data_IF_846766036537
#
_entry.id   IF_846766036537
#
_cell.length_a   1.000
_cell.length_b   1.000
_cell.length_c   1.000
_cell.angle_alpha   90.00
_cell.angle_beta   90.00
_cell.angle_gamma   90.00
#
_symmetry.space_group_name_H-M   'P 1'
#
loop_
_entity.id
_entity.type
_entity.pdbx_description
1 polymer ?
#
# COMPACT_ATOMS: atom_id res chain seq x y z
N UNK A 1 57.53 -40.34 -31.98
CA UNK A 1 56.05 -40.02 -32.04
C UNK A 1 55.82 -39.12 -31.16
N UNK A 2 55.13 -37.98 -31.61
CA UNK A 2 54.99 -36.78 -31.02
C UNK A 2 53.26 -36.71 -30.56
N UNK A 3 53.11 -36.80 -29.05
CA UNK A 3 52.05 -36.98 -28.67
C UNK A 3 50.99 -35.42 -28.77
N UNK A 4 50.26 -35.15 -29.03
CA UNK A 4 49.35 -33.97 -29.22
C UNK A 4 48.64 -34.21 -28.64
N UNK A 5 48.23 -33.35 -27.34
CA UNK A 5 47.29 -33.21 -25.70
C UNK A 5 46.26 -32.47 -26.57
N UNK A 6 45.04 -33.24 -26.91
CA UNK A 6 43.76 -32.26 -27.51
C UNK A 6 42.88 -31.56 -26.21
N UNK A 7 43.13 -30.64 -25.82
CA UNK A 7 42.63 -29.97 -24.33
C UNK A 7 41.01 -29.04 -25.26
N UNK A 8 39.99 -29.56 -24.41
CA UNK A 8 38.43 -29.55 -24.92
C UNK A 8 38.30 -28.54 -23.54
N UNK A 9 38.27 -27.37 -24.10
CA UNK A 9 37.56 -26.12 -23.42
C UNK A 9 36.03 -26.47 -23.48
N UNK A 10 35.24 -26.75 -22.54
CA UNK A 10 34.25 -26.87 -22.55
C UNK A 10 33.40 -25.56 -21.96
N UNK A 11 32.88 -24.68 -22.98
CA UNK A 11 32.39 -23.19 -23.14
C UNK A 11 30.53 -23.71 -22.34
N UNK A 12 30.66 -23.31 -20.74
CA UNK A 12 29.99 -22.95 -19.95
C UNK A 12 28.71 -22.13 -20.34
N UNK A 13 28.07 -22.14 -21.18
CA UNK A 13 26.72 -20.97 -20.91
C UNK A 13 25.87 -20.89 -20.14
N UNK A 14 26.00 -19.84 -19.22
CA UNK A 14 25.39 -19.83 -18.18
C UNK A 14 23.98 -18.92 -18.65
N UNK A 15 22.92 -19.52 -19.31
CA UNK A 15 21.81 -19.03 -19.56
C UNK A 15 21.30 -18.39 -17.93
N UNK A 16 21.35 -16.99 -18.42
CA UNK A 16 20.18 -16.05 -17.39
C UNK A 16 19.13 -16.28 -17.72
N UNK A 17 18.69 -16.91 -17.22
CA UNK A 17 16.73 -16.88 -17.47
C UNK A 17 16.06 -15.51 -16.57
N UNK A 18 15.80 -14.80 -17.87
CA UNK A 18 15.29 -13.66 -16.87
C UNK A 18 14.02 -13.76 -17.55
N UNK A 19 13.54 -14.15 -15.93
CA UNK A 19 11.97 -14.25 -16.23
C UNK A 19 11.20 -13.07 -16.90
N UNK A 20 9.78 -13.41 -17.39
CA UNK A 20 9.28 -12.58 -18.16
C UNK A 20 9.15 -11.18 -16.91
N UNK A 21 9.65 -9.91 -17.25
CA UNK A 21 9.42 -8.98 -16.49
C UNK A 21 7.61 -8.80 -16.13
N UNK A 22 7.35 -8.60 -14.86
CA UNK A 22 5.85 -8.80 -15.00
C UNK A 22 5.46 -7.12 -14.93
N UNK A 23 4.89 -7.02 -16.41
CA UNK A 23 4.53 -6.03 -16.64
C UNK A 23 4.13 -4.76 -15.66
N UNK A 24 3.87 -5.39 -14.44
CA UNK A 24 3.72 -4.29 -13.65
C UNK A 24 2.59 -3.14 -13.46
N UNK A 25 1.60 -3.68 -14.08
CA UNK A 25 -0.14 -2.32 -14.54
C UNK A 25 -0.62 -3.27 -13.64
N UNK A 26 -1.81 -2.80 -12.83
CA UNK A 26 -2.30 -3.14 -12.01
C UNK A 26 -4.20 -2.40 -12.18
N UNK A 27 -4.77 -2.69 -12.46
CA UNK A 27 -6.07 -2.06 -12.27
C UNK A 27 -6.77 -1.68 -10.86
N UNK A 28 -7.64 -0.94 -10.56
CA UNK A 28 -8.24 -0.76 -9.49
C UNK A 28 -9.23 -2.09 -9.07
N UNK A 29 -9.33 -2.30 -8.03
CA UNK A 29 -10.30 -3.49 -7.78
C UNK A 29 -11.76 -3.50 -7.96
N UNK A 30 -12.24 -4.46 -8.50
CA UNK A 30 -13.77 -4.24 -8.46
C UNK A 30 -14.61 -5.05 -7.16
N UNK A 31 -15.84 -5.04 -7.23
CA UNK A 31 -16.24 -5.56 -6.29
C UNK A 31 -16.45 -7.41 -6.66
N UNK A 32 -16.19 -7.77 -7.65
CA UNK A 32 -15.76 -9.23 -8.18
C UNK A 32 -15.01 -9.79 -7.17
N UNK A 33 -14.21 -8.84 -7.02
CA UNK A 33 -12.51 -9.54 -6.23
C UNK A 33 -12.73 -9.46 -4.62
N UNK A 34 -14.02 -8.80 -4.15
CA UNK A 34 -13.65 -9.75 -2.68
C UNK A 34 -15.03 -10.80 -2.05
N UNK A 35 -14.23 -11.11 -1.16
CA UNK A 35 -15.28 -12.24 -0.81
C UNK A 35 -15.90 -12.36 0.96
N UNK A 36 -17.07 -12.52 0.88
CA UNK A 36 -17.69 -12.83 3.00
C UNK A 36 -16.48 -13.51 3.49
N UNK A 37 -15.89 -13.00 4.63
CA UNK A 37 -14.86 -13.89 4.92
C UNK A 37 -13.45 -13.76 4.83
N UNK A 38 -13.43 -12.85 3.82
CA UNK A 38 -12.11 -12.03 3.93
C UNK A 38 -11.28 -11.12 5.04
N UNK A 39 -10.40 -11.53 5.22
CA UNK A 39 -9.66 -10.45 6.46
C UNK A 39 -8.24 -10.37 6.73
N UNK A 40 -8.47 -8.91 7.32
CA UNK A 40 -6.90 -8.46 7.31
C UNK A 40 -7.20 -7.94 8.84
N UNK A 41 -5.74 -7.67 9.25
CA UNK A 41 -5.27 -7.64 10.49
C UNK A 41 -4.00 -6.76 10.12
N UNK A 42 -3.77 -5.52 10.78
CA UNK A 42 -2.52 -4.90 10.57
C UNK A 42 -2.45 -4.46 12.07
N UNK A 43 -0.95 -4.42 12.63
CA UNK A 43 -0.52 -3.62 13.63
C UNK A 43 0.01 -1.96 13.26
N UNK A 44 -0.40 -1.16 13.96
CA UNK A 44 0.01 0.02 14.39
C UNK A 44 0.93 0.35 15.02
N UNK A 45 1.59 1.45 14.94
CA UNK A 45 2.51 2.08 16.16
C UNK A 45 2.64 3.68 15.73
N UNK A 46 2.25 4.66 16.30
CA UNK A 46 2.59 6.08 16.30
C UNK A 46 3.32 6.48 17.17
N UNK A 47 4.85 7.62 17.29
CA UNK A 47 5.56 7.73 18.32
C UNK A 47 5.98 8.90 17.60
N UNK A 48 6.24 9.91 18.69
CA UNK A 48 7.21 11.65 18.46
C UNK A 48 8.24 11.46 18.17
N UNK A 49 9.44 12.30 18.21
CA UNK A 49 10.73 12.26 17.79
C UNK A 49 10.92 11.65 19.33
N UNK A 50 10.29 12.32 20.46
CA UNK A 50 10.87 11.83 21.56
C UNK A 50 10.79 10.79 22.45
N UNK A 51 10.14 9.97 21.57
CA UNK A 51 9.61 8.47 21.97
C UNK A 51 8.62 8.23 22.38
N UNK A 52 7.27 9.42 22.77
CA UNK A 52 6.06 9.79 23.38
C UNK A 52 5.46 8.43 22.26
N UNK A 53 4.77 7.67 23.07
CA UNK A 53 4.05 6.98 21.86
C UNK A 53 2.77 7.57 21.59
N UNK A 54 1.84 7.62 21.04
CA UNK A 54 0.46 8.25 20.48
C UNK A 54 -0.51 7.28 20.19
N UNK A 55 -0.13 6.85 19.50
CA UNK A 55 -1.13 5.53 19.13
C UNK A 55 0.09 4.29 19.01
N UNK A 56 -0.55 2.80 19.34
CA UNK A 56 -0.59 1.41 19.45
C UNK A 56 -1.39 0.70 19.45
N UNK A 57 -1.38 -0.29 18.66
CA UNK A 57 -2.86 -1.02 18.94
C UNK A 57 -2.75 -1.95 17.66
N UNK A 58 -3.80 -2.41 17.14
CA UNK A 58 -4.59 -3.42 16.37
C UNK A 58 -5.46 -2.89 15.56
N UNK A 59 -5.58 -3.32 13.62
CA UNK A 59 -6.78 -2.66 13.18
C UNK A 59 -7.75 -4.10 12.33
N UNK A 60 -8.34 -4.96 12.64
CA UNK A 60 -9.05 -5.79 11.79
C UNK A 60 -10.28 -5.52 11.21
N UNK A 61 -10.11 -5.75 9.25
CA UNK A 61 -11.02 -5.28 8.56
C UNK A 61 -11.59 -6.90 7.91
N UNK A 62 -12.92 -6.69 7.94
CA UNK A 62 -13.62 -8.14 7.17
C UNK A 62 -14.26 -7.78 6.23
N UNK A 63 -14.46 -8.68 5.12
CA UNK A 63 -15.85 -8.42 4.06
C UNK A 63 -16.69 -9.61 4.99
N UNK A 64 -17.85 -9.19 5.27
CA UNK A 64 -19.60 -9.61 5.64
C UNK A 64 -20.64 -9.04 4.35
N UNK A 65 -21.24 -10.19 4.93
CA UNK A 65 -23.05 -9.77 4.04
C UNK A 65 -24.02 -8.95 4.99
N UNK A 66 -24.05 -8.21 4.62
CA UNK A 66 -25.29 -7.72 5.29
C UNK A 66 -26.45 -6.67 4.72
N UNK A 67 -27.71 -7.77 4.70
CA UNK A 67 -28.85 -7.70 4.23
C UNK A 67 -28.52 -8.18 2.53
N UNK A 68 -27.88 -9.07 2.36
CA UNK A 68 -26.95 -9.06 0.63
C UNK A 68 -26.33 -8.55 0.09
N UNK A 69 -25.98 -7.70 0.59
CA UNK A 69 -24.50 -6.16 0.18
C UNK A 69 -23.31 -6.22 1.01
N UNK A 70 -22.61 -7.02 0.36
CA UNK A 70 -21.23 -6.77 0.79
C UNK A 70 -20.63 -5.78 1.40
N UNK A 71 -20.21 -5.41 2.65
CA UNK A 71 -19.91 -4.48 3.44
C UNK A 71 -18.16 -4.28 4.09
N UNK A 72 -17.42 -4.01 4.50
CA UNK A 72 -16.53 -3.81 4.76
C UNK A 72 -16.20 -3.07 6.22
N UNK A 73 -16.22 -4.39 7.08
CA UNK A 73 -15.64 -4.06 8.61
C UNK A 73 -14.64 -2.62 8.87
N UNK A 74 -14.84 -2.13 9.62
CA UNK A 74 -13.43 -1.11 10.02
C UNK A 74 -13.63 -0.23 11.27
N UNK A 75 -13.05 -1.05 12.60
CA UNK A 75 -13.53 -0.57 13.58
C UNK A 75 -14.85 -0.99 14.28
N UNK A 76 -15.85 -0.23 14.54
CA UNK A 76 -17.49 -0.34 14.73
C UNK A 76 -18.08 -0.05 13.41
N UNK A 77 -17.40 0.18 12.65
CA UNK A 77 -18.41 0.74 10.98
C UNK A 77 -18.20 -0.29 10.03
N UNK A 78 -19.38 -0.27 9.49
CA UNK A 78 -19.48 -1.38 8.10
C UNK A 78 -19.47 -0.23 7.02
N UNK A 79 -18.32 -0.48 5.93
CA UNK A 79 -18.61 0.56 4.82
C UNK A 79 -18.99 -0.51 3.74
N UNK A 80 -20.32 0.33 2.47
CA UNK A 80 -20.33 -1.04 1.56
C UNK A 80 -19.36 -0.74 0.56
N UNK A 81 -18.56 -2.19 0.27
CA UNK A 81 -17.89 -2.44 -0.65
C UNK A 81 -17.79 -1.76 -2.28
N UNK A 82 -19.12 -1.44 -2.66
CA UNK A 82 -19.26 -0.74 -3.98
C UNK A 82 -18.32 0.73 -3.75
N UNK A 83 -19.09 1.25 -2.06
CA UNK A 83 -17.97 2.63 -2.10
C UNK A 83 -16.67 2.42 -2.03
N UNK A 84 -15.93 1.98 -1.38
CA UNK A 84 -14.32 1.26 -1.91
C UNK A 84 -13.90 1.33 -2.93
N UNK A 85 -14.66 0.69 -3.66
CA UNK A 85 -14.65 0.23 -5.26
C UNK A 85 -14.71 1.28 -5.88
N UNK A 86 -15.50 2.22 -5.92
CA UNK A 86 -15.71 3.22 -6.77
C UNK A 86 -14.72 4.35 -7.18
N UNK A 87 -14.84 4.30 -8.37
CA UNK A 87 -13.76 5.35 -9.05
C UNK A 87 -14.00 6.56 -8.12
N UNK A 88 -12.38 6.97 -8.19
CA UNK A 88 -12.24 8.18 -7.92
C UNK A 88 -12.15 9.38 -8.78
N UNK A 89 -13.08 10.28 -9.15
CA UNK A 89 -12.90 10.92 -9.80
C UNK A 89 -12.65 12.20 -9.57
N UNK A 90 -11.84 12.10 -8.64
CA UNK A 90 -10.82 13.29 -8.35
C UNK A 90 -9.73 13.95 -9.08
N UNK A 91 -9.36 15.10 -9.80
CA UNK A 91 -8.26 14.81 -10.18
C UNK A 91 -7.01 15.16 -9.33
N UNK A 92 -7.05 14.71 -8.57
CA UNK A 92 -6.28 14.30 -7.30
C UNK A 92 -5.89 13.18 -6.76
N UNK A 93 -6.48 12.13 -6.97
CA UNK A 93 -6.90 10.83 -6.16
C UNK A 93 -5.74 9.84 -5.28
N UNK A 94 -5.61 9.47 -4.33
CA UNK A 94 -5.41 8.82 -3.44
C UNK A 94 -4.34 8.03 -4.74
N UNK A 95 -5.26 7.26 -5.23
CA UNK A 95 -4.44 6.06 -6.45
C UNK A 95 -5.00 6.48 -7.42
N UNK A 96 -3.95 6.92 -8.32
CA UNK A 96 -3.93 7.01 -9.95
C UNK A 96 -4.26 6.23 -10.72
N UNK A 97 -5.39 4.96 -10.88
CA UNK A 97 -5.14 3.64 -11.43
C UNK A 97 -5.02 4.36 -13.10
N UNK A 98 -4.58 3.37 -13.78
CA UNK A 98 -3.79 2.01 -13.01
C UNK A 98 -2.60 2.18 -12.58
N UNK A 99 -1.99 1.33 -11.75
CA UNK A 99 -1.01 1.71 -10.98
C UNK A 99 -0.11 0.56 -11.94
N UNK A 100 1.16 1.82 -12.34
CA UNK A 100 2.81 1.37 -13.16
C UNK A 100 3.61 2.23 -12.66
N UNK A 101 4.79 1.71 -12.45
CA UNK A 101 6.27 1.80 -11.63
C UNK A 101 6.52 2.90 -12.76
N UNK A 102 7.10 4.11 -12.16
CA UNK A 102 7.06 5.28 -12.80
C UNK A 102 6.17 6.23 -13.24
N UNK A 103 4.87 5.77 -12.54
CA UNK A 103 3.52 6.70 -12.75
C UNK A 103 3.61 8.01 -11.84
N UNK A 104 3.22 9.08 -11.91
CA UNK A 104 3.29 10.15 -10.91
C UNK A 104 2.08 10.41 -11.23
N UNK A 105 1.12 11.52 -9.95
CA UNK A 105 0.41 12.56 -9.69
C UNK A 105 0.49 13.04 -8.85
N UNK A 106 -0.57 14.31 -8.92
CA UNK A 106 -1.07 14.79 -7.11
C UNK A 106 -1.93 14.12 -6.57
N UNK A 107 -2.05 14.00 -5.03
CA UNK A 107 -3.07 13.72 -4.13
C UNK A 107 -3.58 15.44 -3.23
N UNK A 108 -4.21 15.35 -3.39
CA UNK A 108 -4.97 16.37 -2.23
C UNK A 108 -6.06 15.47 -1.62
N UNK A 109 -6.19 16.04 -0.49
CA UNK A 109 -7.16 15.66 0.72
C UNK A 109 -7.32 16.58 1.35
N UNK A 110 -8.33 17.20 1.63
CA UNK A 110 -9.29 18.40 2.25
C UNK A 110 -9.98 17.37 3.48
N UNK A 111 -10.21 17.31 4.62
CA UNK A 111 -10.92 17.16 6.09
C UNK A 111 -10.94 18.24 6.66
N UNK A 112 -12.28 17.75 7.47
CA UNK A 112 -12.95 18.46 8.66
C UNK A 112 -12.52 17.41 10.22
N UNK A 113 -12.64 17.77 10.99
CA UNK A 113 -12.66 17.06 12.28
C UNK A 113 -13.92 17.36 12.81
N UNK A 114 -14.81 16.33 13.69
CA UNK A 114 -15.60 16.70 14.47
C UNK A 114 -15.64 17.84 15.33
N UNK A 115 -14.60 18.39 15.74
CA UNK A 115 -14.60 20.09 16.27
C UNK A 115 -14.33 21.13 15.53
N UNK A 116 -14.31 20.70 14.07
CA UNK A 116 -14.50 21.83 12.81
C UNK A 116 -13.36 22.38 12.22
N UNK A 117 -12.40 21.72 13.00
CA UNK A 117 -10.81 22.29 12.09
C UNK A 117 -10.93 21.52 10.87
N UNK A 118 -10.21 22.57 10.30
CA UNK A 118 -10.25 22.25 8.91
C UNK A 118 -8.59 22.05 8.64
N UNK A 119 -8.13 20.88 7.61
CA UNK A 119 -6.60 20.96 6.92
C UNK A 119 -6.90 20.47 5.87
N UNK A 120 -5.85 20.49 5.01
CA UNK A 120 -5.80 19.86 3.93
C UNK A 120 -4.08 19.17 3.88
N UNK A 121 -3.93 18.13 2.95
CA UNK A 121 -2.76 17.34 2.78
C UNK A 121 -2.36 17.55 1.54
N UNK A 122 -1.51 18.02 0.78
CA UNK A 122 -1.25 18.28 -0.65
C UNK A 122 0.66 17.64 -0.77
N UNK A 123 0.50 16.34 -2.28
CA UNK A 123 1.46 15.74 -1.99
C UNK A 123 1.85 15.29 -3.51
N UNK A 124 3.44 15.15 -3.82
CA UNK A 124 3.56 14.43 -4.97
C UNK A 124 3.83 12.76 -4.70
N UNK A 125 2.82 12.34 -5.66
CA UNK A 125 2.93 10.76 -5.61
C UNK A 125 4.01 10.00 -6.72
N UNK A 126 4.41 8.93 -6.70
CA UNK A 126 4.79 8.33 -7.34
C UNK A 126 5.15 6.62 -7.28
N UNK A 127 5.09 6.19 -8.28
CA UNK A 127 5.23 4.30 -8.00
C UNK A 127 6.97 4.56 -8.19
N UNK A 128 7.19 4.16 -6.99
CA UNK A 128 8.98 3.48 -7.35
C UNK A 128 9.35 2.14 -7.96
N UNK A 129 8.53 1.01 -7.29
CA UNK A 129 8.79 -0.30 -7.77
C UNK A 129 7.32 -1.48 -7.51
N UNK A 130 7.73 -2.48 -8.35
CA UNK A 130 6.61 -3.71 -8.28
C UNK A 130 7.62 -4.63 -8.11
N UNK A 131 7.39 -5.00 -6.54
CA UNK A 131 8.62 -6.19 -6.19
C UNK A 131 8.04 -7.09 -5.49
N UNK A 132 8.57 -8.12 -4.49
CA UNK A 132 8.33 -9.11 -3.59
C UNK A 132 8.70 -8.14 -1.97
N UNK A 133 7.54 -7.89 -1.41
CA UNK A 133 7.84 -7.58 -0.18
C UNK A 133 7.49 -8.46 0.98
N UNK A 134 8.39 -8.36 1.95
CA UNK A 134 7.90 -9.69 2.85
C UNK A 134 7.51 -8.56 4.32
N UNK A 135 6.24 -9.00 5.04
CA UNK A 135 5.57 -8.52 6.62
C UNK A 135 5.38 -9.47 6.99
N UNK A 136 4.92 -9.49 8.62
CA UNK A 136 4.40 -10.58 9.47
C UNK A 136 3.22 -11.27 8.62
N UNK A 137 2.77 -10.86 7.61
CA UNK A 137 1.52 -11.83 7.43
C UNK A 137 2.32 -12.85 6.30
N UNK A 138 3.15 -12.44 5.65
CA UNK A 138 3.80 -13.34 4.10
C UNK A 138 4.77 -12.42 3.70
N UNK A 139 4.63 -13.09 1.84
CA UNK A 139 5.24 -12.26 1.27
C UNK A 139 4.52 -12.05 -0.11
N UNK A 140 4.74 -10.90 -0.31
CA UNK A 140 3.54 -10.40 -1.52
C UNK A 140 4.40 -9.59 -2.77
N UNK A 141 3.95 -9.66 -3.55
CA UNK A 141 4.40 -8.83 -4.91
C UNK A 141 3.83 -7.44 -4.72
N UNK A 142 4.34 -6.38 -4.14
CA UNK A 142 3.65 -4.73 -3.86
C UNK A 142 4.54 -4.21 -4.67
N UNK A 143 3.67 -2.95 -5.01
CA UNK A 143 3.92 -1.29 -5.49
C UNK A 143 4.64 -0.86 -4.38
N UNK A 144 5.77 -0.33 -4.39
CA UNK A 144 6.20 0.80 -3.44
C UNK A 144 5.56 2.18 -4.15
N UNK A 145 4.79 2.76 -3.23
CA UNK A 145 4.34 4.03 -3.68
C UNK A 145 4.36 5.41 -2.72
N UNK A 146 5.70 6.36 -2.97
CA UNK A 146 5.87 7.05 -2.05
C UNK A 146 4.94 8.89 -2.22
N UNK A 147 4.56 9.13 -1.50
CA UNK A 147 3.88 10.22 -1.45
C UNK A 147 5.01 11.24 -0.50
N UNK A 148 5.21 12.93 -1.30
CA UNK A 148 6.10 13.99 -0.39
C UNK A 148 5.38 15.08 -0.35
N UNK A 149 5.09 15.66 0.84
CA UNK A 149 4.08 16.89 0.47
C UNK A 149 4.60 17.95 1.66
N UNK A 150 3.04 18.61 1.43
CA UNK A 150 2.69 18.89 3.19
C UNK A 150 1.36 18.58 3.80
N UNK A 151 1.22 18.89 5.06
CA UNK A 151 -0.07 19.01 5.74
C UNK A 151 -0.02 20.25 6.87
N UNK A 152 -1.29 20.50 6.36
CA UNK A 152 -1.51 21.85 7.31
C UNK A 152 -3.10 22.30 7.60
N UNK A 153 -3.44 22.94 8.88
CA UNK A 153 -5.11 22.81 9.46
C UNK A 153 -5.01 24.58 9.71
N UNK A 154 -6.47 24.73 10.10
CA UNK A 154 -6.85 26.01 10.51
C UNK A 154 -6.61 26.48 11.78
N UNK A 155 -5.68 25.68 12.54
CA UNK A 155 -5.14 25.85 13.57
C UNK A 155 -3.79 26.54 13.86
N UNK A 156 -2.98 26.97 12.66
CA UNK A 156 -1.29 27.02 12.30
C UNK A 156 -0.83 25.88 12.21
N UNK A 157 -1.16 24.94 12.27
CA UNK A 157 -0.26 23.62 12.09
C UNK A 157 0.29 23.38 10.41
N UNK A 158 1.44 23.11 10.26
CA UNK A 158 1.79 22.79 9.06
C UNK A 158 3.03 22.11 8.97
N UNK A 159 3.27 20.78 8.54
CA UNK A 159 4.53 20.33 8.34
C UNK A 159 4.67 19.68 6.89
N UNK A 160 6.13 19.57 7.17
CA UNK A 160 6.35 18.59 5.89
C UNK A 160 5.66 16.96 6.12
N UNK A 161 5.88 16.36 5.08
CA UNK A 161 5.10 15.05 5.26
C UNK A 161 5.43 13.68 3.83
N UNK A 162 6.37 12.61 4.45
CA UNK A 162 6.45 11.81 3.74
C UNK A 162 5.55 10.47 4.24
N UNK A 163 5.49 9.71 3.41
CA UNK A 163 4.36 8.33 3.26
C UNK A 163 5.24 7.80 2.12
N UNK A 164 5.46 6.06 2.48
CA UNK A 164 5.37 5.04 1.79
C UNK A 164 4.81 3.86 1.97
N UNK A 165 4.20 3.73 1.00
CA UNK A 165 2.64 2.76 0.93
C UNK A 165 3.32 1.42 -0.23
N UNK A 166 2.95 0.50 0.49
CA UNK A 166 3.41 -1.15 0.16
C UNK A 166 2.22 -1.68 -0.20
N UNK A 167 1.27 -1.25 -1.38
CA UNK A 167 0.56 -1.49 -1.90
C UNK A 167 0.35 -3.11 -2.80
N UNK A 168 -0.67 -4.30 -2.27
CA UNK A 168 -0.42 -5.28 -2.84
C UNK A 168 -1.67 -5.91 -3.86
N UNK A 169 -1.20 -6.20 -4.70
CA UNK A 169 -2.80 -6.05 -5.74
C UNK A 169 -3.51 -7.75 -5.10
N UNK A 170 -2.63 -8.59 -4.71
CA UNK A 170 -3.39 -9.96 -4.43
C UNK A 170 -3.93 -10.11 -3.58
N UNK A 171 -4.35 -8.91 -2.66
CA UNK A 171 -4.93 -8.57 -1.45
C UNK A 171 -5.59 -7.39 -1.49
N UNK A 172 -5.61 -6.90 -2.46
CA UNK A 172 -6.40 -5.29 -2.82
C UNK A 172 -6.55 -4.21 -1.61
N UNK A 173 -4.95 -4.58 -1.23
CA UNK A 173 -4.86 -3.18 0.32
C UNK A 173 -3.10 -2.94 0.56
N UNK A 174 -2.68 -2.50 1.07
CA UNK A 174 -1.70 -2.03 1.37
C UNK A 174 -1.34 -3.15 2.79
N UNK A 175 0.19 -3.26 2.36
CA UNK A 175 0.50 -4.39 3.78
C UNK A 175 1.76 -3.82 4.48
N UNK A 176 2.12 -2.99 3.86
CA UNK A 176 2.64 -1.64 4.88
C UNK A 176 2.67 -0.28 4.90
N UNK A 177 2.58 0.77 5.75
CA UNK A 177 2.11 2.04 5.27
C UNK A 177 3.39 2.08 6.33
N UNK A 178 4.39 3.85 6.29
CA UNK A 178 5.09 4.74 6.89
C UNK A 178 4.79 5.58 6.54
N UNK A 179 4.99 6.77 7.95
CA UNK A 179 4.40 7.70 7.39
C UNK A 179 5.40 8.92 8.54
N UNK A 180 5.99 9.83 8.32
CA UNK A 180 6.76 10.91 8.67
C UNK A 180 6.20 12.18 8.49
N UNK A 181 5.92 12.82 9.55
CA UNK A 181 4.97 14.32 9.76
C UNK A 181 5.50 15.10 10.61
N UNK A 182 6.48 16.26 10.32
CA UNK A 182 7.38 16.77 11.28
C UNK A 182 7.54 15.78 12.50
N UNK A 183 7.12 16.41 13.51
CA UNK A 183 8.06 15.54 14.63
C UNK A 183 6.86 13.98 15.00
N UNK A 184 6.13 13.52 14.20
CA UNK A 184 5.49 12.78 14.22
C UNK A 184 5.65 11.28 13.56
N UNK A 185 5.70 10.53 13.96
CA UNK A 185 6.24 8.92 12.97
C UNK A 185 5.15 7.58 13.08
N UNK A 186 4.51 7.04 12.33
CA UNK A 186 3.68 6.35 12.19
C UNK A 186 4.15 5.26 11.35
N UNK A 187 3.79 4.14 11.74
CA UNK A 187 3.53 2.30 10.72
C UNK A 187 3.02 1.82 11.44
N UNK A 188 2.16 0.72 10.05
CA UNK A 188 1.19 0.47 10.10
C UNK A 188 2.10 -0.99 9.11
N UNK A 189 1.71 -2.29 9.71
CA UNK A 189 2.07 -3.40 9.20
C UNK A 189 1.03 -4.31 9.30
N UNK A 190 0.67 -5.14 7.65
CA UNK A 190 0.09 -6.37 7.91
C UNK A 190 0.46 -7.48 8.48
N UNK A 191 -0.23 -8.38 9.70
CA UNK A 191 0.38 -9.03 10.34
C UNK A 191 -0.43 -10.71 10.31
N UNK A 192 -1.65 -10.86 9.92
CA UNK A 192 -2.71 -11.61 9.01
C UNK A 192 -3.76 -11.21 8.21
N UNK A 193 -3.80 -12.32 7.40
CA UNK A 193 -4.41 -12.29 6.17
C UNK A 193 -4.83 -13.50 5.99
N UNK A 194 -6.49 -13.59 5.70
CA UNK A 194 -6.92 -14.77 5.19
C UNK A 194 -8.55 -14.85 4.57
N UNK A 195 -8.27 -15.68 3.36
CA UNK A 195 -9.24 -15.77 2.12
C UNK A 195 -10.58 -16.79 3.14
N UNK A 196 -11.71 -16.75 2.38
CA UNK A 196 -12.47 -18.04 2.89
C UNK A 196 -11.85 -19.33 1.91
N UNK A 197 -12.16 -20.22 2.93
CA UNK A 197 -11.47 -21.39 1.78
C UNK A 197 -13.07 -21.79 0.32
#
# INVERSE_FOLDING_TARGET
MKSQIVIFIALVMLGACSGPANSGITQQPTLADYQVGEKWVWKYKGVTTEGEVRSDGEETREIVSVNGVLGMTIGNDTIPVTDIVKPDESETPKYDWPLEVGKKWKYENNWTSQDGTTGNQSQDAEVLSYQEETVAAGTFMAYTIKYTGKTSNSRGYSANEEEVWLYAPAIKNFIKLTQNQGEFSYAEELIDYSKPK
#
